data_IF_657339202219
#
_entry.id   IF_657339202219
#
_cell.length_a   1.000
_cell.length_b   1.000
_cell.length_c   1.000
_cell.angle_alpha   90.00
_cell.angle_beta   90.00
_cell.angle_gamma   90.00
#
_symmetry.space_group_name_H-M   'P 1'
#
loop_
_entity.id
_entity.type
_entity.pdbx_description
1 polymer ?
#
# COMPACT_ATOMS: atom_id res chain seq x y z
N UNK A 1 -1.77 13.92 -6.88
CA UNK A 1 -1.13 13.33 -6.82
C UNK A 1 0.04 13.09 -7.59
N UNK A 2 1.21 13.43 -7.24
CA UNK A 2 2.37 13.36 -8.23
C UNK A 2 3.69 12.42 -7.83
N UNK A 3 3.45 11.69 -8.87
CA UNK A 3 4.84 10.62 -9.17
C UNK A 3 6.02 11.02 -9.81
N UNK A 4 7.11 10.90 -9.20
CA UNK A 4 8.46 11.36 -9.05
C UNK A 4 9.37 9.92 -8.93
N UNK A 5 10.40 9.74 -9.97
CA UNK A 5 11.44 8.60 -10.59
C UNK A 5 12.70 9.07 -10.48
N UNK A 6 13.53 8.08 -10.07
CA UNK A 6 15.07 8.22 -9.80
C UNK A 6 15.20 7.74 -11.33
N UNK A 7 16.24 7.98 -11.94
CA UNK A 7 16.46 8.01 -13.32
C UNK A 7 16.79 6.06 -13.45
N UNK A 8 16.90 5.34 -12.73
CA UNK A 8 17.02 4.09 -12.86
C UNK A 8 15.72 3.56 -12.68
N UNK A 9 14.52 4.22 -12.85
CA UNK A 9 13.32 3.52 -12.89
C UNK A 9 12.62 3.30 -14.34
N UNK A 10 12.67 2.12 -14.77
CA UNK A 10 11.90 1.79 -16.06
C UNK A 10 10.10 2.64 -16.12
N UNK A 11 10.43 3.41 -17.44
CA UNK A 11 9.12 3.58 -17.69
C UNK A 11 7.67 3.35 -17.73
N UNK A 12 7.87 2.09 -17.34
CA UNK A 12 6.78 0.71 -17.74
C UNK A 12 6.53 0.85 -16.51
N UNK A 13 7.54 1.21 -15.32
CA UNK A 13 6.68 1.01 -13.88
C UNK A 13 6.64 2.23 -13.45
N UNK A 14 6.81 3.23 -13.83
CA UNK A 14 6.16 4.60 -13.68
C UNK A 14 4.92 4.59 -14.19
N UNK A 15 4.59 4.39 -15.69
CA UNK A 15 3.08 3.62 -15.98
C UNK A 15 1.98 2.98 -15.20
N UNK A 16 3.03 2.17 -14.42
CA UNK A 16 2.41 0.79 -14.02
C UNK A 16 1.41 1.60 -12.37
N UNK A 17 2.41 2.67 -11.97
CA UNK A 17 2.46 3.13 -10.58
C UNK A 17 0.94 4.25 -10.90
N UNK A 18 0.81 5.21 -12.02
CA UNK A 18 -0.19 5.98 -12.84
C UNK A 18 -1.42 4.81 -12.41
N UNK A 19 -1.51 4.09 -13.35
CA UNK A 19 -2.61 3.11 -13.55
C UNK A 19 -2.92 3.11 -12.29
N UNK A 20 -2.15 2.09 -11.08
CA UNK A 20 -2.77 1.54 -10.03
C UNK A 20 -2.71 2.84 -8.53
N UNK A 21 -2.57 4.12 -8.85
CA UNK A 21 -3.50 4.99 -8.58
C UNK A 21 -4.32 5.50 -8.81
N UNK A 22 -4.34 5.70 -10.26
CA UNK A 22 -5.52 5.47 -10.87
C UNK A 22 -6.62 4.56 -10.56
N UNK A 23 -6.62 3.75 -10.64
CA UNK A 23 -7.39 2.56 -10.73
C UNK A 23 -7.95 2.48 -8.70
N UNK A 24 -6.97 2.88 -8.19
CA UNK A 24 -7.31 2.53 -6.40
C UNK A 24 -8.57 4.26 -6.40
N UNK A 25 -7.67 5.25 -6.79
CA UNK A 25 -8.81 6.52 -6.71
C UNK A 25 -10.17 6.50 -7.63
N UNK A 26 -10.22 5.62 -8.16
CA UNK A 26 -11.49 5.83 -9.66
C UNK A 26 -13.02 5.90 -8.38
N UNK A 27 -13.01 4.81 -7.50
CA UNK A 27 -14.17 5.47 -7.05
C UNK A 27 -14.78 6.37 -6.01
N UNK A 28 -13.04 7.30 -5.66
CA UNK A 28 -13.22 8.53 -4.83
C UNK A 28 -12.30 9.66 -5.93
N UNK A 29 -12.56 10.31 -6.18
CA UNK A 29 -12.21 11.43 -7.68
C UNK A 29 -12.37 12.71 -6.15
N UNK A 30 -12.73 12.34 -5.34
CA UNK A 30 -12.96 13.68 -4.35
C UNK A 30 -11.49 13.43 -3.53
N UNK A 31 -10.75 12.29 -3.31
CA UNK A 31 -9.82 11.58 -2.77
C UNK A 31 -8.66 12.17 -3.31
N UNK A 32 -8.73 12.04 -5.13
CA UNK A 32 -7.83 12.41 -5.89
C UNK A 32 -7.28 14.21 -5.23
N UNK A 33 -7.91 14.58 -5.79
CA UNK A 33 -8.19 16.20 -5.21
C UNK A 33 -7.11 16.57 -3.97
N UNK A 34 -8.00 15.97 -2.77
CA UNK A 34 -7.56 15.93 -1.54
C UNK A 34 -6.10 16.14 -1.97
N UNK A 35 -5.69 14.54 -2.48
CA UNK A 35 -4.17 14.51 -2.53
C UNK A 35 -3.67 15.95 -3.29
N UNK A 36 -3.98 15.42 -4.38
CA UNK A 36 -3.57 16.71 -5.31
C UNK A 36 -2.91 18.58 -4.75
N UNK A 37 -4.31 18.37 -3.78
CA UNK A 37 -3.96 19.96 -3.12
C UNK A 37 -3.03 20.04 -2.13
N UNK A 38 -3.38 18.69 -1.36
CA UNK A 38 -1.60 18.46 -0.51
C UNK A 38 -0.56 18.12 -0.96
N UNK A 39 -0.44 18.61 -2.22
CA UNK A 39 0.86 18.24 -2.99
C UNK A 39 1.33 16.66 -2.70
N UNK A 40 0.44 15.87 -2.29
CA UNK A 40 0.95 14.31 -2.12
C UNK A 40 1.94 13.68 -3.01
N UNK A 41 2.76 13.42 -2.98
CA UNK A 41 3.78 12.60 -3.84
C UNK A 41 4.34 10.69 -3.57
N UNK A 42 4.24 9.96 -4.36
CA UNK A 42 4.67 8.70 -4.65
C UNK A 42 5.91 8.89 -5.48
N UNK A 43 7.11 8.54 -4.75
CA UNK A 43 8.39 8.55 -5.18
C UNK A 43 8.70 7.26 -5.84
N UNK A 44 8.77 6.73 -6.89
CA UNK A 44 10.06 5.74 -7.09
C UNK A 44 11.15 5.64 -7.19
N UNK A 45 11.86 4.56 -6.47
CA UNK A 45 13.39 4.22 -6.32
C UNK A 45 13.33 2.48 -6.89
N UNK A 46 14.17 2.28 -7.43
CA UNK A 46 14.84 0.89 -8.38
C UNK A 46 16.00 -0.01 -6.75
N UNK A 47 16.63 0.20 -6.48
CA UNK A 47 17.71 -0.25 -5.76
C UNK A 47 17.08 -0.34 -4.17
N UNK A 48 17.46 -1.58 -3.55
CA UNK A 48 17.18 -1.54 -2.16
C UNK A 48 18.02 -0.67 -1.48
N UNK A 49 17.57 -0.04 -0.48
CA UNK A 49 18.37 0.30 0.26
C UNK A 49 18.44 2.03 -0.12
N UNK A 50 18.23 1.96 -1.15
CA UNK A 50 18.72 3.75 -1.35
C UNK A 50 17.91 4.40 -2.35
N UNK A 51 17.27 6.03 -1.63
CA UNK A 51 17.05 6.89 -2.06
C UNK A 51 17.37 8.04 -2.72
N UNK A 52 19.13 7.24 -3.04
CA UNK A 52 19.43 8.15 -3.97
C UNK A 52 19.20 9.11 -5.01
N UNK A 53 18.93 10.31 -5.43
CA UNK A 53 18.77 10.47 -6.63
C UNK A 53 17.12 11.29 -6.05
N UNK A 54 16.06 11.19 -5.39
CA UNK A 54 15.40 11.43 -4.94
C UNK A 54 15.68 12.68 -3.92
N UNK A 55 15.00 14.17 -4.05
CA UNK A 55 15.47 15.58 -4.08
C UNK A 55 15.04 15.64 -2.74
N UNK A 56 14.15 14.59 -2.35
CA UNK A 56 13.39 15.06 -0.97
C UNK A 56 14.85 14.32 0.38
N UNK A 57 15.79 13.40 -0.13
CA UNK A 57 16.27 12.60 0.41
C UNK A 57 17.95 13.09 0.15
N UNK A 58 18.14 14.26 -0.27
CA UNK A 58 19.72 14.58 -0.67
C UNK A 58 20.43 14.65 0.85
N UNK A 59 21.45 13.80 0.04
CA UNK A 59 22.46 13.73 1.73
C UNK A 59 22.36 12.72 2.78
N UNK A 60 20.95 11.95 2.77
CA UNK A 60 20.33 11.14 3.32
C UNK A 60 20.68 8.96 3.02
N UNK A 61 21.87 8.67 4.10
CA UNK A 61 21.37 7.16 3.46
C UNK A 61 20.22 6.49 4.35
N UNK A 62 19.16 6.65 3.29
CA UNK A 62 17.98 5.66 4.48
C UNK A 62 17.67 4.47 3.88
N UNK A 63 17.90 3.47 4.34
CA UNK A 63 16.97 2.02 4.35
C UNK A 63 15.52 1.71 4.34
N UNK A 64 14.75 1.80 3.12
CA UNK A 64 13.06 1.79 3.48
C UNK A 64 12.63 0.11 2.93
N UNK A 65 13.77 -0.10 2.58
CA UNK A 65 13.60 -2.27 1.73
C UNK A 65 12.92 -1.56 0.68
N UNK A 66 10.96 -1.98 0.76
CA UNK A 66 10.65 -2.53 -0.09
C UNK A 66 9.35 -0.55 -0.34
N UNK A 67 8.93 -0.34 0.01
CA UNK A 67 8.25 0.83 0.82
C UNK A 67 8.56 1.56 1.89
N UNK A 68 7.73 3.03 1.78
CA UNK A 68 7.85 3.46 3.40
C UNK A 68 6.67 4.81 3.21
N UNK A 69 6.08 5.74 4.44
CA UNK A 69 5.82 6.68 4.50
C UNK A 69 6.75 7.63 4.89
N UNK A 70 6.62 9.12 4.28
CA UNK A 70 7.41 10.28 4.79
C UNK A 70 6.18 11.37 4.56
N UNK A 71 6.39 12.37 5.60
CA UNK A 71 6.08 13.61 5.41
C UNK A 71 5.65 14.40 4.45
N UNK A 72 4.44 14.53 3.81
CA UNK A 72 3.76 14.63 2.48
C UNK A 72 3.83 13.72 1.27
N UNK A 73 4.59 12.62 1.35
CA UNK A 73 4.87 11.31 0.59
C UNK A 73 5.15 10.24 0.73
N UNK A 74 5.24 9.44 -0.14
CA UNK A 74 5.63 7.58 -0.32
C UNK A 74 6.73 7.36 -1.28
N UNK A 75 7.51 6.58 -0.67
CA UNK A 75 8.03 5.59 -1.21
C UNK A 75 8.30 4.70 -1.94
N UNK A 76 8.12 3.87 -2.84
CA UNK A 76 8.07 2.76 -3.23
C UNK A 76 8.93 1.94 -4.02
N UNK A 77 9.33 1.17 -4.30
CA UNK A 77 10.68 0.43 -4.48
C UNK A 77 9.54 -0.33 -5.94
N UNK A 78 10.03 0.46 -6.83
CA UNK A 78 9.76 0.08 -8.17
C UNK A 78 9.96 -1.47 -8.70
N UNK A 79 11.18 -1.80 -7.75
CA UNK A 79 11.21 -3.33 -8.47
C UNK A 79 10.76 -4.32 -8.43
N UNK A 80 9.85 -4.18 -7.29
CA UNK A 80 8.61 -5.39 -6.53
C UNK A 80 7.21 -4.95 -7.45
N UNK A 81 7.02 -3.79 -8.21
CA UNK A 81 5.82 -3.41 -8.99
C UNK A 81 5.58 -4.68 -9.85
N UNK A 82 4.07 -4.86 -10.00
CA UNK A 82 3.72 -5.78 -10.73
C UNK A 82 3.25 -5.20 -12.25
N UNK A 83 4.60 -5.06 -13.19
CA UNK A 83 4.20 -4.71 -14.46
C UNK A 83 4.76 -6.36 -15.68
N UNK A 84 4.23 -5.99 -16.20
CA UNK A 84 4.73 -7.33 -17.93
C UNK A 84 6.18 -6.77 -17.89
N UNK A 85 7.01 -8.07 -17.84
CA UNK A 85 8.05 -8.02 -17.89
C UNK A 85 9.37 -7.58 -16.85
N UNK A 86 8.65 -7.37 -16.15
CA UNK A 86 9.57 -7.16 -14.43
C UNK A 86 9.24 -8.78 -13.83
N UNK A 87 10.65 -9.15 -14.05
CA UNK A 87 10.86 -10.53 -13.36
C UNK A 87 11.17 -10.57 -11.87
N UNK A 88 11.52 -9.59 -10.99
CA UNK A 88 11.40 -9.06 -9.74
C UNK A 88 10.19 -9.12 -8.94
N UNK A 89 8.97 -8.88 -9.74
CA UNK A 89 7.75 -8.49 -9.23
C UNK A 89 6.85 -9.59 -7.98
N UNK A 90 6.37 -9.09 -6.64
CA UNK A 90 6.10 -9.36 -5.61
C UNK A 90 4.88 -9.14 -4.87
N UNK A 91 4.50 -7.71 -5.38
CA UNK A 91 3.56 -7.43 -4.93
C UNK A 91 3.12 -5.55 -5.24
N UNK A 92 2.36 -4.78 -5.07
CA UNK A 92 2.19 -3.45 -5.71
C UNK A 92 2.44 -2.28 -4.55
N UNK A 93 3.86 -2.28 -4.44
CA UNK A 93 4.08 -1.44 -3.20
C UNK A 93 3.66 0.55 -3.25
N UNK A 94 2.99 0.99 -4.50
CA UNK A 94 2.11 1.57 -4.91
C UNK A 94 0.90 1.95 -4.23
N UNK A 95 0.36 0.70 -4.27
CA UNK A 95 -0.82 0.67 -3.96
C UNK A 95 -0.84 0.29 -2.00
N UNK A 96 -0.11 -0.31 -1.38
CA UNK A 96 0.18 -0.45 -0.64
C UNK A 96 0.35 0.90 0.31
N UNK A 97 1.48 1.98 -0.26
CA UNK A 97 1.76 2.96 0.70
C UNK A 97 0.70 4.55 -0.28
N UNK A 98 0.13 4.13 -1.29
CA UNK A 98 -0.88 4.86 -1.70
C UNK A 98 -2.50 4.64 -0.52
N UNK A 99 -2.37 3.41 0.03
CA UNK A 99 -3.39 3.61 1.14
C UNK A 99 -2.96 4.13 2.40
N UNK A 100 -1.68 4.13 3.16
CA UNK A 100 -0.89 4.83 3.88
C UNK A 100 -1.36 6.32 3.73
N UNK A 101 -0.81 6.64 2.33
CA UNK A 101 -0.95 8.32 2.22
C UNK A 101 -2.65 8.77 2.45
N UNK A 102 -3.59 7.90 1.94
CA UNK A 102 -4.99 8.42 2.11
C UNK A 102 -4.91 8.39 3.29
N UNK A 103 -4.87 7.13 4.33
CA UNK A 103 -5.10 7.37 5.58
C UNK A 103 -4.74 8.70 6.57
N UNK A 104 -3.62 8.72 6.53
CA UNK A 104 -2.86 10.42 6.83
C UNK A 104 -3.28 11.58 6.53
N UNK A 105 -3.59 11.78 4.91
CA UNK A 105 -4.12 13.36 4.30
C UNK A 105 -5.22 12.75 4.19
N UNK A 106 -6.18 12.66 3.37
CA UNK A 106 -7.50 11.96 3.10
C UNK A 106 -8.49 11.96 4.58
N UNK A 107 -8.32 11.36 4.92
CA UNK A 107 -9.25 10.70 5.82
C UNK A 107 -8.93 11.68 7.33
N UNK A 108 -8.03 12.40 7.37
CA UNK A 108 -7.74 13.82 8.78
C UNK A 108 -8.64 14.81 7.38
N UNK A 109 -8.50 15.29 6.09
CA UNK A 109 -9.23 16.05 5.20
C UNK A 109 -10.24 16.32 5.44
N UNK A 110 -11.60 14.97 5.44
CA UNK A 110 -12.72 14.42 5.45
C UNK A 110 -13.68 14.62 6.22
N UNK A 111 -12.67 14.29 7.85
CA UNK A 111 -12.58 14.25 9.43
C UNK A 111 -13.43 12.44 9.68
N UNK A 112 -13.01 11.97 9.56
CA UNK A 112 -12.81 10.55 9.44
C UNK A 112 -12.87 10.09 10.88
N UNK A 113 -13.21 10.38 11.45
CA UNK A 113 -12.55 10.80 13.33
C UNK A 113 -12.23 8.84 13.38
N UNK A 114 -13.37 7.99 12.98
CA UNK A 114 -13.46 6.89 13.56
C UNK A 114 -12.89 5.79 12.65
N UNK A 115 -12.05 5.95 11.78
CA UNK A 115 -11.26 4.78 10.89
C UNK A 115 -10.07 4.15 11.60
N UNK A 116 -9.43 5.35 12.25
CA UNK A 116 -8.69 3.89 13.13
C UNK A 116 -8.63 3.31 14.13
N UNK A 117 -10.00 3.62 15.05
CA UNK A 117 -10.20 2.52 15.25
C UNK A 117 -11.17 1.30 14.93
N UNK A 118 -12.12 1.47 13.74
CA UNK A 118 -12.19 0.86 13.36
C UNK A 118 -11.34 -0.53 12.70
N UNK A 119 -10.59 0.23 11.87
CA UNK A 119 -9.06 -0.43 11.70
C UNK A 119 -8.40 -1.55 12.35
N UNK A 120 -8.26 -0.85 13.37
CA UNK A 120 -7.45 -1.43 14.84
C UNK A 120 -8.51 -2.78 15.28
N UNK A 121 -9.70 -2.90 15.31
CA UNK A 121 -10.67 -3.22 15.92
C UNK A 121 -10.96 -4.13 14.86
N UNK A 122 -10.90 -4.08 13.97
CA UNK A 122 -11.05 -5.45 12.45
C UNK A 122 -9.62 -6.23 12.96
N UNK A 123 -8.91 -5.65 12.71
CA UNK A 123 -7.29 -5.91 12.61
C UNK A 123 -7.03 -7.31 13.47
N UNK A 124 -7.35 -6.72 15.17
CA UNK A 124 -7.29 -7.25 16.35
C UNK A 124 -8.30 -8.86 16.21
N UNK A 125 -9.59 -8.21 15.63
CA UNK A 125 -10.32 -9.64 15.41
C UNK A 125 -9.84 -10.57 14.28
N UNK A 126 -9.03 -10.02 13.19
CA UNK A 126 -8.39 -11.19 12.30
C UNK A 126 -7.36 -11.70 12.53
N UNK A 127 -6.90 -11.18 13.53
CA UNK A 127 -5.51 -11.66 14.46
C UNK A 127 -6.14 -13.11 15.39
N UNK A 128 -6.96 -12.36 16.04
CA UNK A 128 -7.74 -13.43 17.05
C UNK A 128 -8.19 -14.92 15.99
N UNK A 129 -8.74 -14.68 14.78
CA UNK A 129 -9.51 -15.48 14.11
C UNK A 129 -7.86 -16.46 13.46
N UNK A 130 -6.95 -16.08 13.29
CA UNK A 130 -5.36 -16.24 12.48
C UNK A 130 -5.75 -16.02 11.51
N UNK A 131 -6.38 -14.89 10.76
CA UNK A 131 -6.83 -14.08 9.48
C UNK A 131 -5.51 -13.43 9.06
N UNK A 132 -4.83 -12.53 9.70
CA UNK A 132 -3.71 -12.38 10.09
C UNK A 132 -2.58 -12.87 10.73
N UNK A 133 -1.99 -13.39 10.28
CA UNK A 133 -0.99 -14.58 10.57
C UNK A 133 0.52 -13.47 10.93
N UNK A 134 0.92 -12.79 10.92
CA UNK A 134 1.80 -11.66 11.15
C UNK A 134 2.40 -11.42 12.89
N UNK A 135 3.58 -12.31 12.76
CA UNK A 135 4.23 -11.59 14.11
C UNK A 135 4.45 -10.33 14.58
N UNK A 136 3.45 -9.68 15.57
CA UNK A 136 3.72 -8.62 16.03
C UNK A 136 5.24 -8.70 16.58
N UNK A 137 5.94 -9.55 17.70
CA UNK A 137 7.15 -9.10 18.52
C UNK A 137 8.16 -9.51 17.36
N UNK A 138 8.13 -10.61 16.73
CA UNK A 138 8.72 -10.47 15.94
C UNK A 138 8.80 -9.20 14.97
N UNK A 139 7.96 -8.86 14.29
CA UNK A 139 8.18 -7.62 12.90
C UNK A 139 8.59 -6.53 14.49
N UNK A 140 8.50 -5.81 15.86
CA UNK A 140 9.32 -5.22 16.49
C UNK A 140 10.40 -5.03 16.78
N UNK A 141 11.17 -6.71 17.23
CA UNK A 141 12.30 -6.65 16.91
C UNK A 141 13.08 -6.51 16.29
N UNK A 142 12.36 -7.28 14.60
CA UNK A 142 13.18 -7.05 13.24
C UNK A 142 13.15 -5.20 13.08
N UNK A 143 12.81 -4.49 14.03
CA UNK A 143 12.43 -3.21 13.32
C UNK A 143 11.51 -2.71 12.06
N UNK A 144 10.72 -3.79 11.25
CA UNK A 144 9.78 -3.79 10.43
C UNK A 144 8.71 -2.76 11.18
N UNK A 145 8.48 -2.76 11.79
CA UNK A 145 7.01 -1.77 13.02
C UNK A 145 8.08 -1.43 14.37
N UNK A 146 7.27 0.18 14.20
CA UNK A 146 7.83 0.89 15.44
C UNK A 146 6.61 0.52 16.79
N UNK A 147 5.53 0.36 16.59
CA UNK A 147 4.94 -0.06 17.57
C UNK A 147 3.42 -0.62 17.31
N UNK A 148 2.50 -0.45 17.80
CA UNK A 148 1.27 -1.94 17.62
C UNK A 148 0.08 -0.87 16.79
N UNK A 149 -0.13 0.48 17.03
CA UNK A 149 -0.53 1.37 16.15
C UNK A 149 -0.24 1.07 14.30
N UNK A 150 1.37 1.04 14.05
CA UNK A 150 1.65 0.63 12.75
C UNK A 150 1.61 -0.87 12.50
N UNK A 151 1.52 -1.66 13.27
CA UNK A 151 1.12 -3.10 12.73
C UNK A 151 0.05 -3.48 12.53
N UNK A 152 -0.98 -2.90 13.30
CA UNK A 152 -2.17 -2.62 12.74
C UNK A 152 -3.16 -2.24 11.87
N UNK A 153 -1.97 -0.99 11.46
CA UNK A 153 -2.14 -0.05 10.23
C UNK A 153 -1.72 -1.16 9.15
N UNK A 154 -0.79 -1.71 8.98
CA UNK A 154 -0.22 -2.26 8.03
C UNK A 154 -1.29 -3.17 7.39
N UNK A 155 -2.19 -4.12 8.27
CA UNK A 155 -3.12 -5.57 8.15
C UNK A 155 -4.11 -4.28 7.11
N UNK A 156 -4.83 -2.56 7.18
CA UNK A 156 -5.60 -2.22 6.15
C UNK A 156 -4.86 -2.44 5.15
N UNK A 157 -3.17 -1.89 4.94
CA UNK A 157 -2.44 -1.62 3.83
C UNK A 157 -2.25 -2.73 2.84
N UNK A 158 -1.72 -3.88 3.66
CA UNK A 158 -1.72 -5.72 2.97
C UNK A 158 -2.78 -5.57 2.60
N UNK A 159 -4.32 -5.73 3.71
CA UNK A 159 -5.33 -6.18 2.81
C UNK A 159 -5.93 -5.64 1.51
N UNK A 160 -5.85 -4.44 1.34
CA UNK A 160 -5.87 -3.55 -0.33
C UNK A 160 -5.35 -3.82 -1.21
N UNK A 161 -3.81 -3.95 -0.74
CA UNK A 161 -2.89 -4.17 -1.97
C UNK A 161 -3.09 -5.56 -2.49
N UNK A 162 -3.62 -6.37 -1.19
CA UNK A 162 -3.89 -7.82 -1.77
C UNK A 162 -5.23 -7.83 -2.63
N UNK A 163 -6.18 -7.24 -2.41
CA UNK A 163 -7.82 -7.51 -2.95
C UNK A 163 -7.36 -6.73 -4.29
N UNK A 164 -6.60 -5.29 -4.66
CA UNK A 164 -6.31 -4.81 -5.73
C UNK A 164 -5.49 -5.76 -6.74
N UNK A 165 -4.79 -6.72 -5.77
CA UNK A 165 -3.86 -7.51 -7.19
C UNK A 165 -4.83 -8.75 -7.48
N UNK A 166 -5.97 -9.11 -6.51
CA UNK A 166 -6.59 -9.87 -6.58
C UNK A 166 -6.10 -11.51 -6.43
N UNK A 167 -5.28 -11.45 -5.61
CA UNK A 167 -3.97 -12.64 -5.46
C UNK A 167 -4.16 -13.43 -3.91
N UNK A 168 -4.21 -14.46 -3.83
CA UNK A 168 -4.15 -15.16 -2.85
C UNK A 168 -2.88 -15.75 -2.63
N UNK A 169 -2.96 -15.52 -1.09
CA UNK A 169 -1.42 -15.92 0.03
C UNK A 169 -0.15 -15.08 -0.76
N UNK A 170 -0.40 -13.85 -0.36
CA UNK A 170 0.50 -12.57 -0.57
C UNK A 170 0.81 -12.21 0.38
N UNK A 171 1.96 -12.40 1.36
CA UNK A 171 2.04 -11.50 2.57
C UNK A 171 0.91 -11.67 3.41
N UNK A 172 0.55 -12.70 4.38
CA UNK A 172 0.89 -13.34 5.48
C UNK A 172 -1.14 -12.49 5.61
N UNK A 173 -1.42 -11.92 4.98
CA UNK A 173 -3.33 -12.06 4.92
C UNK A 173 -3.78 -11.46 3.58
N UNK A 174 -2.78 -11.22 2.65
CA UNK A 174 -3.53 -10.98 1.09
C UNK A 174 -3.85 -11.66 0.45
N UNK A 175 -5.53 -11.62 -0.12
CA UNK A 175 -6.15 -12.55 -0.21
C UNK A 175 -7.01 -11.84 -1.51
N UNK A 176 -7.52 -12.76 -2.22
CA UNK A 176 -8.72 -12.22 -3.36
C UNK A 176 -9.76 -11.79 -2.53
N UNK A 177 -10.24 -10.87 -3.71
CA UNK A 177 -11.48 -10.50 -3.08
C UNK A 177 -12.59 -11.07 -2.65
N UNK A 178 -12.85 -12.31 -3.00
CA UNK A 178 -13.91 -13.25 -2.85
C UNK A 178 -13.20 -13.69 -1.31
N UNK A 179 -12.24 -14.02 -1.33
CA UNK A 179 -11.80 -14.52 -0.01
C UNK A 179 -12.05 -13.64 1.23
N UNK A 180 -11.44 -12.14 0.73
CA UNK A 180 -11.58 -11.45 2.19
C UNK A 180 -13.09 -10.89 2.12
N UNK A 181 -13.67 -11.16 1.39
CA UNK A 181 -15.40 -10.79 1.31
C UNK A 181 -16.03 -11.80 2.14
N UNK A 182 -15.50 -13.04 2.26
CA UNK A 182 -16.35 -14.17 2.96
C UNK A 182 -16.07 -14.32 4.64
N UNK A 183 -14.10 -14.31 4.94
CA UNK A 183 -13.50 -14.41 5.55
C UNK A 183 -13.27 -13.33 6.92
N UNK A 184 -13.47 -12.11 5.84
CA UNK A 184 -13.01 -10.39 6.59
C UNK A 184 -14.04 -9.95 6.60
N UNK A 185 -15.32 -10.06 6.38
CA UNK A 185 -16.57 -9.22 6.11
C UNK A 185 -16.77 -7.55 6.31
N UNK A 186 -16.50 -7.42 7.82
CA UNK A 186 -15.64 -6.32 8.25
C UNK A 186 -14.79 -5.69 7.80
N UNK A 187 -13.51 -5.95 7.37
CA UNK A 187 -12.59 -5.17 6.68
C UNK A 187 -12.73 -4.95 5.07
N UNK A 188 -13.62 -6.10 4.44
CA UNK A 188 -14.12 -5.77 2.62
C UNK A 188 -15.39 -4.61 3.00
N UNK A 189 -15.84 -4.38 3.99
CA UNK A 189 -16.97 -3.29 3.50
C UNK A 189 -16.26 -1.87 3.72
N UNK A 190 -15.49 -2.32 4.84
CA UNK A 190 -14.42 -0.50 5.17
C UNK A 190 -13.55 -0.55 3.65
N UNK A 191 -13.49 -1.58 3.42
CA UNK A 191 -12.55 -1.19 1.87
C UNK A 191 -13.04 -0.32 0.44
N UNK A 192 -14.36 -1.63 0.91
CA UNK A 192 -15.47 -0.97 -0.50
C UNK A 192 -16.07 -0.38 -0.59
N UNK A 193 -16.35 0.96 1.15
CA UNK A 193 -16.64 2.20 0.63
C UNK A 193 -15.57 3.32 0.12
N UNK A 194 -14.14 2.87 0.02
CA UNK A 194 -13.58 3.78 -0.38
C UNK A 194 -12.67 3.55 -1.69
N UNK A 195 -12.19 1.97 -1.98
CA UNK A 195 -11.89 1.67 -2.92
C UNK A 195 -12.62 0.79 -4.08
N UNK A 196 -12.19 0.66 -5.11
CA UNK A 196 -13.05 -0.69 -6.07
C UNK A 196 -12.32 -1.61 -5.71
N UNK A 197 -14.26 -2.79 -5.78
CA UNK A 197 -13.69 -4.07 -5.30
C UNK A 197 -14.22 -5.00 -6.81
N UNK A 198 -13.90 -4.44 -7.76
CA UNK A 198 -13.93 -5.49 -9.35
C UNK A 198 -12.57 -6.03 -9.11
N UNK A 199 -12.80 -6.90 -9.58
CA UNK A 199 -11.05 -7.50 -10.07
C UNK A 199 -10.37 -6.86 -11.00
N UNK A 200 -8.98 -7.39 -10.48
CA UNK A 200 -8.33 -6.28 -11.58
C UNK A 200 -6.95 -7.01 -11.87
N UNK A 201 -7.13 -7.91 -12.55
CA UNK A 201 -6.03 -9.20 -12.83
C UNK A 201 -5.03 -8.16 -13.71
N UNK A 202 -4.53 -7.39 -13.31
CA UNK A 202 -2.94 -6.81 -13.93
C UNK A 202 -1.83 -7.67 -13.79
N UNK A 203 -1.97 -8.19 -12.41
CA UNK A 203 -0.42 -9.10 -12.17
C UNK A 203 -0.92 -10.74 -12.02
N UNK A 204 -2.20 -10.61 -13.35
CA UNK A 204 -2.29 -12.83 -12.94
C UNK A 204 -1.38 -13.84 -13.72
N UNK A 205 -0.55 -13.36 -14.20
CA UNK A 205 0.49 -14.33 -15.02
C UNK A 205 1.96 -14.57 -13.95
N UNK A 206 1.85 -13.51 -12.92
CA UNK A 206 2.68 -14.03 -11.70
C UNK A 206 1.74 -15.47 -10.43
N UNK A 207 2.56 -16.48 -10.45
CA UNK A 207 2.51 -17.72 -9.70
C UNK A 207 3.85 -17.27 -8.80
N UNK A 208 3.09 -17.33 -7.38
CA UNK A 208 4.29 -17.07 -5.97
C UNK A 208 3.90 -18.60 -5.77
#
# INVERSE_FOLDING_TARGET
>A
MIITAIDDVPDEAVLQAYDSITRMLSKRPDFHQILYDGYARMMLFWEDGYLHGLPEWEGEEIDTGMAGGYTGGSVANARYQCYPGNIDRGGDPVIHELVHQINHQVFEAINEVYFYERVYGYAIDAIEKGIYSTDYEQQLAEGVVQDMAQFLGEYWATTNEGMAMNKAGFKNSHDKIDWVKENDPNMFALAERYFPTEPWDYCSDVEY
#
